data_IF_124305011870
#
_entry.id   IF_124305011870
#
_cell.length_a   1.000
_cell.length_b   1.000
_cell.length_c   1.000
_cell.angle_alpha   90.00
_cell.angle_beta   90.00
_cell.angle_gamma   90.00
#
_symmetry.space_group_name_H-M   'P 1'
#
loop_
_entity.id
_entity.type
_entity.pdbx_description
1 polymer ?
#
# COMPACT_ATOMS: atom_id res chain seq x y z
N UNK A 1 21.86 -0.33 3.26
CA UNK A 1 21.27 -1.60 3.28
C UNK A 1 20.59 -2.25 4.78
N UNK A 2 22.17 -2.32 5.52
CA UNK A 2 21.99 -3.01 6.75
C UNK A 2 20.75 -2.29 8.12
N UNK A 3 20.51 -0.94 8.12
CA UNK A 3 19.20 -0.50 8.71
C UNK A 3 17.78 -0.88 8.36
N UNK A 4 17.53 -1.14 7.08
CA UNK A 4 16.68 -1.91 6.41
C UNK A 4 16.46 -3.62 6.59
N UNK A 5 17.54 -3.92 6.91
CA UNK A 5 17.59 -5.58 6.82
C UNK A 5 17.18 -5.66 8.38
N UNK A 6 17.61 -4.95 9.17
CA UNK A 6 17.14 -5.27 10.68
C UNK A 6 16.37 -4.90 10.78
N UNK A 7 15.13 -3.97 10.71
CA UNK A 7 14.02 -3.57 10.24
C UNK A 7 13.14 -5.08 9.79
N UNK A 8 13.43 -5.95 8.58
CA UNK A 8 12.97 -6.73 7.74
C UNK A 8 13.32 -8.05 9.04
N UNK A 9 14.71 -8.09 9.50
CA UNK A 9 14.59 -9.04 10.72
C UNK A 9 13.93 -9.01 11.89
N UNK A 10 13.66 -8.09 12.92
CA UNK A 10 12.83 -7.38 13.62
C UNK A 10 11.16 -7.97 13.46
N UNK A 11 10.40 -8.31 11.89
CA UNK A 11 9.83 -8.74 11.44
C UNK A 11 9.40 -10.36 11.57
N UNK A 12 10.95 -11.05 11.58
CA UNK A 12 10.60 -12.57 12.09
C UNK A 12 9.78 -12.94 12.92
N UNK A 13 8.72 -13.81 12.01
CA UNK A 13 7.69 -14.16 13.35
C UNK A 13 6.59 -13.38 14.01
N UNK A 14 6.30 -12.03 12.93
CA UNK A 14 5.50 -11.17 13.22
C UNK A 14 4.35 -11.65 12.53
N UNK A 15 3.11 -11.12 12.94
CA UNK A 15 1.68 -10.84 11.93
C UNK A 15 2.02 -10.53 10.87
N UNK A 16 2.71 -9.76 10.63
CA UNK A 16 3.19 -8.79 9.28
C UNK A 16 2.82 -9.72 7.81
N UNK A 17 3.75 -10.82 8.12
CA UNK A 17 3.57 -11.49 7.05
C UNK A 17 2.34 -12.43 6.86
N UNK A 18 1.52 -12.70 7.95
CA UNK A 18 0.19 -12.96 7.81
C UNK A 18 -0.47 -12.30 7.18
N UNK A 19 -0.60 -10.89 7.64
CA UNK A 19 -1.29 -9.87 7.16
C UNK A 19 -0.94 -9.47 4.80
N UNK A 20 0.63 -9.45 5.34
CA UNK A 20 0.99 -9.56 3.41
C UNK A 20 -0.22 -10.84 2.83
N UNK A 21 0.19 -11.58 3.23
CA UNK A 21 -0.35 -12.67 2.15
C UNK A 21 -1.77 -12.73 2.71
N UNK A 22 -2.44 -12.46 3.38
CA UNK A 22 -3.88 -13.31 3.53
C UNK A 22 -4.83 -12.22 2.82
N UNK A 23 -4.48 -10.73 3.02
CA UNK A 23 -5.55 -9.95 2.39
C UNK A 23 -5.39 -10.15 0.99
N UNK A 24 -4.80 -10.19 -0.08
CA UNK A 24 -4.45 -10.24 -0.88
C UNK A 24 -4.99 -11.38 -1.54
N UNK A 25 -4.52 -12.68 -1.17
CA UNK A 25 -5.37 -14.00 -1.05
C UNK A 25 -7.00 -13.91 -0.93
N UNK A 26 -7.33 -13.26 0.56
CA UNK A 26 -8.81 -13.10 0.36
C UNK A 26 -9.47 -11.83 -0.10
N UNK A 27 -8.99 -11.58 -0.98
CA UNK A 27 -9.27 -9.99 -2.30
C UNK A 27 -9.63 -11.58 -3.83
N UNK A 28 -8.95 -12.17 -3.58
CA UNK A 28 -8.72 -12.78 -5.26
C UNK A 28 -9.37 -13.98 -5.20
N UNK A 29 -9.84 -14.55 -3.26
CA UNK A 29 -11.14 -15.65 -3.51
C UNK A 29 -12.57 -15.00 -3.06
N UNK A 30 -12.54 -14.27 -2.53
CA UNK A 30 -13.61 -13.14 -2.78
C UNK A 30 -14.29 -12.88 -4.28
N UNK A 31 -13.12 -12.57 -5.15
CA UNK A 31 -13.99 -12.47 -6.43
C UNK A 31 -14.56 -13.85 -7.74
N UNK A 32 -14.34 -14.69 -6.64
CA UNK A 32 -14.61 -15.67 -6.98
C UNK A 32 -15.74 -16.37 -6.60
N UNK A 33 -16.76 -15.63 -5.17
CA UNK A 33 -17.81 -16.36 -4.28
C UNK A 33 -18.86 -16.45 -4.98
N UNK A 34 -19.17 -14.94 -5.75
CA UNK A 34 -21.04 -14.47 -6.12
C UNK A 34 -20.95 -15.04 -7.31
N UNK A 35 -19.58 -15.16 -7.89
CA UNK A 35 -19.48 -15.42 -9.91
C UNK A 35 -18.61 -15.67 -10.29
N UNK A 36 -18.54 -17.03 -10.74
CA UNK A 36 -17.58 -17.44 -11.54
C UNK A 36 -16.82 -16.72 -12.95
N UNK A 37 -15.71 -16.31 -12.53
CA UNK A 37 -14.97 -15.75 -14.28
C UNK A 37 -15.43 -16.36 -14.87
N UNK A 38 -15.24 -15.79 -15.83
CA UNK A 38 -15.34 -16.82 -17.25
C UNK A 38 -13.55 -15.94 -17.97
N UNK A 39 -13.02 -15.24 -17.58
CA UNK A 39 -12.05 -14.95 -18.38
C UNK A 39 -10.62 -13.58 -16.98
N UNK A 40 -10.15 -13.92 -17.66
CA UNK A 40 -8.62 -12.87 -16.96
C UNK A 40 -8.88 -11.50 -16.68
N UNK A 41 -9.58 -10.92 -17.73
CA UNK A 41 -10.30 -9.28 -17.51
C UNK A 41 -11.28 -9.60 -16.09
N UNK A 42 -12.00 -10.57 -16.03
CA UNK A 42 -13.14 -10.25 -14.87
C UNK A 42 -12.56 -10.82 -13.80
N UNK A 43 -11.79 -11.90 -13.56
CA UNK A 43 -11.00 -12.24 -12.51
C UNK A 43 -10.57 -10.72 -11.62
N UNK A 44 -9.33 -10.34 -12.65
CA UNK A 44 -8.56 -9.06 -12.23
C UNK A 44 -9.24 -7.83 -11.96
N UNK A 45 -10.76 -7.52 -12.79
CA UNK A 45 -11.44 -6.88 -12.12
C UNK A 45 -12.04 -6.85 -10.60
N UNK A 46 -12.61 -7.98 -10.12
CA UNK A 46 -12.99 -8.39 -9.61
C UNK A 46 -12.38 -8.69 -8.35
N UNK A 47 -10.78 -8.91 -8.41
CA UNK A 47 -9.86 -8.92 -7.40
C UNK A 47 -9.41 -7.32 -7.05
N UNK A 48 -9.09 -6.67 -8.41
CA UNK A 48 -8.82 -5.37 -7.63
C UNK A 48 -9.64 -4.49 -7.00
N UNK A 49 -10.74 -4.60 -7.52
CA UNK A 49 -11.62 -3.47 -6.78
C UNK A 49 -11.83 -3.53 -5.74
N UNK A 50 -12.39 -4.00 -4.79
CA UNK A 50 -12.21 -4.26 -3.15
C UNK A 50 -11.29 -4.09 -2.69
N UNK A 51 -10.24 -4.52 -3.36
CA UNK A 51 -8.58 -4.80 -2.52
C UNK A 51 -7.97 -3.16 -2.57
N UNK A 52 -8.33 -2.68 -3.47
CA UNK A 52 -7.18 -1.13 -3.57
C UNK A 52 -8.17 -0.10 -2.68
N UNK A 53 -9.57 -0.47 -2.36
CA UNK A 53 -10.69 0.38 -1.72
C UNK A 53 -10.57 0.49 -0.60
N UNK A 54 -10.05 -1.05 0.29
CA UNK A 54 -10.23 -1.40 1.42
C UNK A 54 -9.24 -1.65 2.09
N UNK A 55 -8.67 -3.33 1.15
CA UNK A 55 -7.81 -4.16 1.89
C UNK A 55 -6.48 -4.01 1.81
N UNK A 56 -6.13 -3.15 0.67
CA UNK A 56 -5.13 -2.68 0.65
C UNK A 56 -4.30 -1.72 1.76
N UNK A 57 -5.38 -0.57 1.52
CA UNK A 57 -5.41 0.30 2.68
C UNK A 57 -5.03 0.06 4.09
N UNK A 58 -6.24 -0.76 4.07
CA UNK A 58 -6.14 -1.56 5.34
C UNK A 58 -4.55 -2.01 5.80
N UNK A 59 -4.25 -2.77 5.28
CA UNK A 59 -2.74 -3.68 4.94
C UNK A 59 -2.11 -2.66 5.51
N UNK A 60 -1.69 -1.23 4.49
CA UNK A 60 -0.74 -0.71 5.05
C UNK A 60 -0.50 0.27 5.95
N UNK A 61 -2.07 0.44 6.54
CA UNK A 61 -1.84 0.93 7.88
C UNK A 61 -1.39 -0.24 8.75
N UNK A 62 -2.23 -1.21 9.09
CA UNK A 62 -1.67 -2.62 10.20
C UNK A 62 -0.33 -2.81 9.69
N UNK A 63 0.12 -2.90 8.64
CA UNK A 63 1.86 -3.16 8.94
C UNK A 63 2.66 -2.26 9.40
N UNK A 64 1.90 -0.79 8.55
CA UNK A 64 3.37 0.34 9.43
C UNK A 64 2.85 0.59 11.15
N UNK A 65 1.56 0.61 11.75
CA UNK A 65 1.65 -0.24 13.39
C UNK A 65 2.43 -1.37 13.55
N UNK A 66 2.41 -2.29 13.12
CA UNK A 66 3.32 -3.34 14.02
C UNK A 66 4.71 -3.39 13.41
N UNK A 67 5.33 -2.45 12.51
CA UNK A 67 6.41 -2.10 12.34
C UNK A 67 6.89 -1.31 13.74
N UNK A 68 6.46 -0.13 13.82
CA UNK A 68 6.47 0.99 15.03
C UNK A 68 6.20 0.40 16.11
N UNK A 69 5.14 -0.40 16.52
CA UNK A 69 4.77 -1.18 17.51
C UNK A 69 5.85 -1.88 18.63
N UNK A 70 7.04 -2.55 17.38
CA UNK A 70 7.71 -2.57 18.48
C UNK A 70 8.86 -1.67 19.00
N UNK A 71 8.99 -0.56 18.42
CA UNK A 71 9.65 0.73 19.29
C UNK A 71 8.99 1.00 20.10
N UNK A 72 7.33 1.28 20.77
CA UNK A 72 6.61 1.93 21.32
C UNK A 72 6.14 0.56 22.72
N UNK A 73 6.73 -0.30 22.63
CA UNK A 73 6.87 -1.41 24.13
C UNK A 73 8.13 -0.92 25.06
N UNK A 74 7.65 -1.14 25.86
CA UNK A 74 8.92 -1.09 26.67
C UNK A 74 9.43 0.37 26.83
N UNK A 75 10.66 0.34 27.07
CA UNK A 75 11.71 1.71 26.86
C UNK A 75 12.31 1.73 25.72
N UNK A 76 12.12 1.10 24.73
CA UNK A 76 12.42 0.80 23.46
C UNK A 76 12.38 2.24 22.39
N UNK A 77 11.38 2.87 22.71
CA UNK A 77 11.40 4.76 21.89
C UNK A 77 12.88 4.78 22.65
N UNK A 78 13.06 5.43 24.13
CA UNK A 78 14.52 5.52 24.44
C UNK A 78 15.32 5.34 23.39
N UNK A 79 15.77 3.91 23.70
CA UNK A 79 16.58 3.55 23.16
C UNK A 79 16.61 3.72 21.99
N UNK A 80 15.89 4.11 21.00
CA UNK A 80 16.03 4.09 19.61
C UNK A 80 16.85 5.87 19.10
N UNK A 81 16.21 6.47 20.29
CA UNK A 81 16.39 7.51 20.52
C UNK A 81 17.42 8.28 21.04
N UNK A 82 18.19 7.67 21.40
CA UNK A 82 19.63 8.19 22.11
C UNK A 82 20.85 7.33 21.31
N UNK A 83 20.49 6.43 20.10
CA UNK A 83 21.35 5.68 19.24
C UNK A 83 21.87 6.68 18.41
N UNK A 84 23.49 6.68 17.92
CA UNK A 84 23.97 7.80 17.18
C UNK A 84 23.22 7.62 15.65
N UNK A 85 22.41 7.31 15.51
CA UNK A 85 21.93 7.18 13.77
C UNK A 85 20.75 8.36 13.48
N UNK A 86 21.66 9.38 12.87
CA UNK A 86 20.54 9.85 12.31
C UNK A 86 18.83 9.92 12.32
N UNK A 87 17.98 10.28 12.86
CA UNK A 87 16.40 9.89 12.11
C UNK A 87 16.09 9.89 11.14
N UNK A 88 16.39 10.65 10.16
CA UNK A 88 15.80 10.46 9.10
C UNK A 88 16.15 9.19 8.35
N UNK A 89 17.50 8.63 8.73
CA UNK A 89 17.69 7.03 8.31
C UNK A 89 16.64 6.03 8.65
N UNK A 90 16.36 5.95 10.43
CA UNK A 90 15.23 5.26 11.23
C UNK A 90 13.71 5.55 10.43
N UNK A 91 13.20 6.67 10.00
CA UNK A 91 12.41 7.01 9.18
C UNK A 91 12.33 6.26 7.67
N UNK A 92 13.86 6.69 6.85
CA UNK A 92 13.66 5.62 5.93
C UNK A 92 13.99 4.33 6.19
N UNK A 93 14.60 3.48 6.83
CA UNK A 93 14.51 2.49 6.98
C UNK A 93 13.22 1.74 7.66
N UNK A 94 12.05 2.34 7.92
CA UNK A 94 11.02 1.46 9.10
C UNK A 94 10.05 1.93 7.75
N UNK A 95 9.91 3.18 6.94
CA UNK A 95 8.94 3.78 4.96
C UNK A 95 9.46 2.01 4.51
N UNK A 96 10.67 2.08 4.22
CA UNK A 96 11.36 1.38 3.31
C UNK A 96 10.93 -0.36 3.38
N UNK A 97 10.75 -0.88 4.80
CA UNK A 97 10.28 -2.48 5.19
C UNK A 97 9.00 -2.48 5.24
N UNK A 98 8.30 -1.72 5.09
CA UNK A 98 6.66 -1.36 5.18
C UNK A 98 6.22 -1.30 3.74
N UNK A 99 6.92 -0.89 2.68
CA UNK A 99 7.24 -0.96 1.52
C UNK A 99 7.45 -1.45 0.76
N UNK A 100 8.43 -3.07 1.44
CA UNK A 100 8.96 -3.79 0.82
C UNK A 100 7.96 -4.76 1.51
N UNK A 101 6.95 -5.10 2.57
CA UNK A 101 6.15 -5.64 2.53
C UNK A 101 5.15 -5.64 1.89
N UNK A 102 4.33 -4.38 1.85
CA UNK A 102 3.42 -3.85 0.57
C UNK A 102 3.49 -3.99 -0.66
N UNK A 103 4.76 -4.09 -1.32
CA UNK A 103 5.27 -4.48 -2.46
C UNK A 103 4.71 -6.29 -2.72
N UNK A 104 4.84 -6.73 -1.90
CA UNK A 104 4.97 -7.97 -1.48
C UNK A 104 3.96 -8.87 -1.16
N UNK A 105 2.68 -7.73 -1.01
CA UNK A 105 1.25 -8.08 -1.23
C UNK A 105 0.99 -7.70 -2.28
N UNK A 106 1.47 -6.79 -3.35
CA UNK A 106 1.18 -6.84 -4.75
C UNK A 106 1.80 -8.21 -5.54
N UNK A 107 2.66 -8.54 -5.36
CA UNK A 107 3.15 -9.85 -5.83
C UNK A 107 2.24 -10.87 -5.50
N UNK A 108 2.25 -11.33 -4.24
CA UNK A 108 0.86 -12.09 -3.88
C UNK A 108 -0.18 -12.04 -4.51
N UNK A 109 -1.16 -11.12 -4.71
CA UNK A 109 -1.86 -10.77 -5.66
C UNK A 109 -1.80 -11.09 -7.15
N UNK A 110 -0.76 -10.80 -7.49
CA UNK A 110 -0.56 -11.31 -8.81
C UNK A 110 -0.58 -12.60 -8.85
N UNK A 111 -0.16 -13.37 -8.05
CA UNK A 111 0.44 -14.97 -7.74
C UNK A 111 -0.42 -15.77 -7.75
N UNK A 112 -1.47 -14.94 -6.89
CA UNK A 112 -3.35 -15.72 -6.27
C UNK A 112 -3.70 -15.42 -7.67
N UNK A 113 -4.06 -14.40 -8.09
CA UNK A 113 -4.93 -14.39 -9.33
C UNK A 113 -4.24 -15.38 -10.28
N UNK A 114 -2.91 -15.78 -10.78
CA UNK A 114 -2.69 -16.72 -11.86
C UNK A 114 -2.76 -17.85 -11.11
N UNK A 115 -2.60 -18.40 -10.02
CA UNK A 115 -3.00 -19.68 -9.35
C UNK A 115 -4.60 -19.99 -9.22
N UNK A 116 -5.25 -18.94 -8.89
CA UNK A 116 -6.67 -18.90 -9.01
C UNK A 116 -7.31 -19.41 -10.90
N UNK A 117 -6.61 -18.83 -11.53
CA UNK A 117 -7.27 -18.05 -12.99
C UNK A 117 -6.73 -19.47 -13.60
N UNK A 118 -5.57 -20.48 -13.21
CA UNK A 118 -5.39 -21.55 -14.05
C UNK A 118 -5.68 -22.71 -13.08
N UNK A 119 -5.35 -22.56 -11.96
CA UNK A 119 -5.54 -23.82 -10.72
C UNK A 119 -7.37 -24.24 -10.83
N UNK A 120 -7.89 -22.68 -10.41
CA UNK A 120 -9.38 -23.07 -10.25
C UNK A 120 -10.27 -23.22 -11.10
N UNK A 121 -10.20 -22.04 -12.29
CA UNK A 121 -11.40 -21.53 -12.79
C UNK A 121 -10.61 -22.61 -14.27
N UNK A 122 -9.41 -22.77 -14.59
CA UNK A 122 -8.97 -23.50 -16.08
C UNK A 122 -9.16 -22.32 -17.00
N UNK A 123 -8.64 -21.40 -16.60
CA UNK A 123 -8.83 -20.15 -17.76
C UNK A 123 -7.36 -20.40 -18.82
N UNK A 124 -7.65 -20.14 -20.32
CA UNK A 124 -7.42 -20.55 -20.80
C UNK A 124 -6.16 -19.36 -21.43
N UNK A 125 -4.02 -19.91 -21.80
CA UNK A 125 -3.39 -18.47 -21.31
C UNK A 125 -3.27 -18.17 -20.06
N UNK A 126 -1.92 -17.40 -20.29
CA UNK A 126 -1.20 -16.97 -19.03
C UNK A 126 -2.00 -15.72 -18.65
N UNK A 127 -1.82 -15.38 -17.35
CA UNK A 127 -2.31 -14.19 -16.99
C UNK A 127 -1.61 -12.76 -17.96
N UNK A 128 -2.71 -12.44 -18.06
CA UNK A 128 -1.95 -10.94 -19.55
C UNK A 128 -1.05 -10.20 -18.62
N UNK A 129 0.05 -9.49 -19.65
CA UNK A 129 0.89 -9.00 -18.83
C UNK A 129 0.70 -7.33 -18.31
N UNK A 130 -0.98 -7.15 -18.37
CA UNK A 130 -1.47 -5.82 -17.71
C UNK A 130 -1.67 -6.16 -16.49
N UNK A 131 -2.11 -7.36 -15.94
CA UNK A 131 -2.11 -8.13 -14.30
C UNK A 131 -0.13 -7.31 -13.85
N UNK A 132 0.59 -7.75 -14.28
CA UNK A 132 1.72 -7.52 -14.15
C UNK A 132 2.49 -5.79 -13.77
N UNK A 133 1.86 -5.54 -14.85
CA UNK A 133 2.44 -4.03 -14.97
C UNK A 133 1.65 -3.43 -13.84
N UNK A 134 0.00 -3.67 -13.96
CA UNK A 134 -0.23 -3.12 -12.77
C UNK A 134 -0.11 -2.80 -11.49
N UNK A 135 0.24 -4.19 -11.14
CA UNK A 135 0.70 -5.04 -9.82
C UNK A 135 2.03 -3.95 -9.37
N UNK A 136 3.27 -3.62 -10.47
CA UNK A 136 4.27 -3.29 -10.23
C UNK A 136 4.00 -1.79 -9.41
N UNK A 137 3.18 -1.05 -10.56
CA UNK A 137 2.90 0.30 -10.67
C UNK A 137 2.08 0.39 -9.25
N UNK A 138 1.27 -0.07 -8.70
CA UNK A 138 0.68 -0.29 -7.17
C UNK A 138 1.40 -0.05 -6.46
N UNK A 139 2.63 -0.93 -6.54
CA UNK A 139 3.83 -1.30 -5.54
C UNK A 139 4.32 0.01 -5.68
N UNK A 140 4.64 0.47 -6.36
CA UNK A 140 5.18 2.03 -6.14
C UNK A 140 4.45 3.17 -6.14
N UNK A 141 2.90 3.37 -6.16
CA UNK A 141 1.90 3.79 -5.67
C UNK A 141 1.61 3.83 -4.23
N UNK A 142 2.23 2.47 -3.44
CA UNK A 142 2.40 2.42 -2.40
C UNK A 142 2.79 3.30 -1.36
N UNK A 143 4.00 3.90 -2.21
CA UNK A 143 5.22 4.22 -1.26
C UNK A 143 5.14 5.64 -0.40
N UNK A 144 4.26 6.41 -0.94
CA UNK A 144 3.79 7.74 -0.25
C UNK A 144 2.79 7.38 0.70
N UNK A 145 1.41 6.37 0.94
CA UNK A 145 1.07 6.29 1.53
C UNK A 145 1.56 5.03 2.84
N UNK A 146 2.44 4.31 2.31
CA UNK A 146 3.40 3.61 3.41
C UNK A 146 4.68 4.59 4.52
N UNK A 147 4.72 5.85 3.74
CA UNK A 147 5.46 6.83 4.19
C UNK A 147 4.42 7.35 5.50
N UNK A 148 2.93 8.52 4.73
CA UNK A 148 2.33 8.82 5.41
C UNK A 148 2.06 7.75 6.73
N UNK A 149 1.18 6.64 6.44
CA UNK A 149 0.91 5.43 7.75
C UNK A 149 2.28 4.98 8.62
N UNK A 150 3.36 5.35 7.68
CA UNK A 150 4.92 5.20 9.05
C UNK A 150 4.76 6.58 10.08
N UNK A 151 4.23 7.78 9.39
CA UNK A 151 4.61 8.82 10.42
C UNK A 151 3.13 8.77 10.92
N UNK A 152 2.29 8.53 10.65
CA UNK A 152 1.05 8.54 11.68
C UNK A 152 1.28 7.49 12.54
N UNK A 153 2.25 5.69 12.63
CA UNK A 153 2.32 5.31 13.46
C UNK A 153 3.72 5.77 14.14
N UNK A 154 4.44 6.45 14.12
CA UNK A 154 5.41 6.65 14.78
C UNK A 154 5.07 7.94 15.78
N UNK A 155 3.97 8.89 15.72
CA UNK A 155 3.53 9.72 16.66
C UNK A 155 2.23 9.17 17.41
N UNK A 156 2.13 7.95 17.56
CA UNK A 156 1.11 7.13 18.50
C UNK A 156 1.23 6.08 18.72
N UNK A 157 0.81 5.98 20.00
CA UNK A 157 1.07 4.52 20.59
C UNK A 157 -0.04 3.31 20.45
N UNK A 158 -0.84 4.02 20.09
CA UNK A 158 -2.36 3.35 19.58
C UNK A 158 -2.44 2.36 18.05
N UNK A 159 -2.65 1.07 18.20
CA UNK A 159 -2.42 0.79 16.98
C UNK A 159 -3.95 1.10 16.25
N UNK A 160 -5.00 1.21 16.79
CA UNK A 160 -6.41 1.20 16.22
C UNK A 160 -5.99 2.73 15.19
N UNK A 161 -5.44 3.68 15.82
CA UNK A 161 -5.59 4.90 15.31
C UNK A 161 -4.94 5.47 13.71
N UNK A 162 -3.53 4.63 13.39
CA UNK A 162 -3.19 4.45 12.10
C UNK A 162 -4.65 3.81 11.09
N UNK A 163 -5.02 2.67 12.06
CA UNK A 163 -5.92 2.16 10.68
C UNK A 163 -7.01 2.73 10.68
N UNK A 164 -7.76 3.59 11.56
CA UNK A 164 -8.90 4.68 11.89
C UNK A 164 -8.63 5.33 10.24
N UNK A 165 -7.43 6.21 10.66
CA UNK A 165 -6.88 7.26 9.40
C UNK A 165 -6.60 6.73 8.39
N UNK A 166 -6.02 5.63 8.42
CA UNK A 166 -6.26 5.11 6.79
C UNK A 166 -7.27 4.83 6.22
N UNK A 167 -8.58 4.03 6.97
CA UNK A 167 -9.84 4.21 5.69
C UNK A 167 -10.59 5.17 6.67
N UNK A 168 -10.33 6.06 7.09
CA UNK A 168 -10.74 7.78 6.67
C UNK A 168 -9.99 8.31 5.39
N UNK A 169 -9.08 8.34 5.70
CA UNK A 169 -8.07 8.81 4.43
C UNK A 169 -8.47 8.35 2.97
N UNK A 170 -8.37 6.71 2.60
CA UNK A 170 -8.75 5.97 1.63
C UNK A 170 -10.57 6.39 1.51
N UNK A 171 -11.37 6.10 2.34
CA UNK A 171 -12.71 6.50 2.06
C UNK A 171 -12.48 7.97 1.53
N UNK A 172 -12.12 8.95 1.46
CA UNK A 172 -12.16 10.48 1.44
C UNK A 172 -11.22 10.70 -0.33
N UNK A 173 -10.13 9.91 -0.35
CA UNK A 173 -9.81 9.75 -1.37
C UNK A 173 -10.63 9.01 -2.17
N UNK A 174 -10.98 7.92 -2.29
CA UNK A 174 -12.27 7.29 -2.93
C UNK A 174 -13.45 7.95 -3.77
N UNK A 175 -14.30 8.64 -2.64
CA UNK A 175 -15.12 9.41 -3.14
C UNK A 175 -15.07 10.68 -3.26
N UNK A 176 -13.51 11.71 -3.47
CA UNK A 176 -12.79 12.94 -4.33
C UNK A 176 -12.72 11.99 -5.78
N UNK A 177 -12.07 11.08 -5.79
CA UNK A 177 -12.13 10.04 -6.98
C UNK A 177 -13.16 10.05 -8.49
N UNK A 178 -14.23 10.18 -7.34
CA UNK A 178 -15.57 9.22 -7.93
C UNK A 178 -16.47 11.26 -8.53
N UNK A 179 -16.15 11.36 -6.92
CA UNK A 179 -16.23 13.06 -7.68
C UNK A 179 -15.44 14.11 -8.69
N UNK A 180 -14.71 13.01 -9.34
CA UNK A 180 -13.46 13.86 -10.14
C UNK A 180 -13.14 15.25 -10.01
N UNK A 181 -13.04 15.29 -8.43
CA UNK A 181 -12.14 16.67 -7.64
C UNK A 181 -10.62 16.41 -8.51
N UNK A 182 -10.26 17.65 -9.31
CA UNK A 182 -8.85 17.56 -9.94
C UNK A 182 -7.79 17.81 -8.83
N UNK A 183 -7.20 17.06 -9.16
CA UNK A 183 -5.55 16.65 -8.33
C UNK A 183 -5.47 15.91 -7.18
N UNK A 184 -6.94 15.24 -6.44
CA UNK A 184 -6.80 14.63 -5.53
C UNK A 184 -5.65 13.25 -5.21
N UNK A 185 -5.63 12.84 -6.67
CA UNK A 185 -4.27 11.96 -6.99
C UNK A 185 -3.22 12.44 -6.26
N UNK A 186 -2.81 13.63 -5.63
CA UNK A 186 -2.16 14.04 -5.04
C UNK A 186 -2.21 13.34 -3.70
N UNK A 187 -3.71 12.98 -3.08
CA UNK A 187 -3.35 12.47 -1.77
C UNK A 187 -3.04 10.72 -1.89
N UNK A 188 -1.72 10.34 -1.21
CA UNK A 188 -1.55 9.13 -0.99
C UNK A 188 -2.21 7.73 -1.20
N UNK A 189 -3.60 8.20 -0.65
CA UNK A 189 -4.40 6.91 -0.45
C UNK A 189 -5.18 6.82 -1.77
N UNK A 190 -5.57 8.08 -2.62
CA UNK A 190 -6.14 8.13 -3.19
C UNK A 190 -5.42 7.56 -4.43
N UNK A 191 -4.00 7.97 -4.74
CA UNK A 191 -3.11 7.83 -5.63
C UNK A 191 -2.86 6.16 -5.73
N UNK A 192 -2.87 5.34 -4.84
CA UNK A 192 -3.34 3.71 -4.41
C UNK A 192 -4.34 3.58 -4.81
N UNK A 193 -5.77 4.11 -4.54
CA UNK A 193 -6.90 3.40 -5.38
C UNK A 193 -6.83 3.69 -6.53
N UNK A 194 -6.76 4.79 -7.67
CA UNK A 194 -6.67 4.90 -8.56
C UNK A 194 -5.51 3.87 -9.51
N UNK A 195 -4.60 3.94 -9.01
CA UNK A 195 -3.41 3.17 -9.78
C UNK A 195 -4.00 1.81 -9.57
N UNK A 196 -4.62 1.12 -8.47
CA UNK A 196 -5.30 -0.30 -8.78
C UNK A 196 -6.54 -0.44 -9.08
N UNK A 197 -7.37 0.39 -10.05
CA UNK A 197 -8.08 0.64 -10.71
C UNK A 197 -7.69 0.85 -12.27
N UNK A 198 -6.17 0.36 -12.53
CA UNK A 198 -5.60 0.57 -14.27
C UNK A 198 -5.62 -0.48 -14.52
N UNK A 199 -6.40 -1.09 -15.96
CA UNK A 199 -7.21 -2.07 -16.45
C UNK A 199 -8.50 -2.73 -16.21
N UNK A 200 -8.89 -1.99 -14.76
CA UNK A 200 -9.88 -3.08 -14.37
C UNK A 200 -11.49 -2.36 -14.79
N UNK A 201 -11.62 -0.62 -15.96
CA UNK A 201 -12.51 -0.56 -16.30
C UNK A 201 -12.20 0.02 -17.53
N UNK A 202 -13.39 -0.21 -18.10
CA UNK A 202 -13.94 0.32 -19.42
C UNK A 202 -14.26 1.51 -19.88
N UNK A 203 -13.48 2.55 -20.88
CA UNK A 203 -14.48 3.27 -21.55
C UNK A 203 -15.86 3.53 -21.90
N UNK A 204 -16.68 4.05 -20.84
CA UNK A 204 -17.85 4.43 -21.17
C UNK A 204 -18.61 3.51 -19.80
N UNK A 205 -17.83 2.46 -19.15
CA UNK A 205 -18.50 1.82 -18.15
C UNK A 205 -19.18 2.72 -16.82
N UNK A 206 -20.48 2.43 -16.69
CA UNK A 206 -21.30 2.76 -15.77
C UNK A 206 -20.52 3.38 -14.29
N UNK A 207 -19.26 2.82 -13.71
CA UNK A 207 -18.28 3.21 -12.78
C UNK A 207 -18.28 4.38 -13.35
N UNK A 208 -18.57 5.59 -11.85
CA UNK A 208 -17.87 6.59 -11.48
C UNK A 208 -16.34 7.18 -11.15
N UNK A 209 -15.62 5.78 -11.31
CA UNK A 209 -13.95 6.45 -12.24
C UNK A 209 -13.79 6.22 -13.25
N UNK A 210 -12.78 7.46 -13.37
CA UNK A 210 -12.08 7.62 -14.84
C UNK A 210 -11.22 6.51 -15.05
N UNK A 211 -11.37 6.02 -16.21
CA UNK A 211 -10.55 5.08 -16.85
C UNK A 211 -9.18 5.42 -16.82
N UNK A 212 -8.11 4.72 -16.40
CA UNK A 212 -6.73 4.64 -16.90
C UNK A 212 -6.19 3.96 -17.66
N UNK A 213 -5.96 4.76 -18.99
CA UNK A 213 -5.26 3.39 -19.96
C UNK A 213 -3.79 3.47 -19.10
N UNK A 214 -3.28 2.23 -18.92
CA UNK A 214 -1.80 1.96 -18.73
C UNK A 214 -0.77 2.64 -19.86
N UNK A 215 -0.78 3.70 -20.02
CA UNK A 215 0.37 4.06 -21.21
C UNK A 215 1.91 4.50 -20.29
N UNK A 216 2.91 5.02 -20.96
CA UNK A 216 3.95 5.43 -20.56
C UNK A 216 3.90 6.82 -19.97
N UNK A 217 3.10 7.77 -20.29
CA UNK A 217 2.99 9.08 -19.63
C UNK A 217 2.46 8.44 -18.06
N UNK A 218 1.26 7.41 -18.39
CA UNK A 218 0.52 7.83 -16.62
C UNK A 218 1.76 7.18 -16.18
N UNK A 219 2.24 5.94 -16.36
CA UNK A 219 3.37 5.38 -15.49
C UNK A 219 4.07 6.41 -15.15
N UNK A 220 4.99 7.08 -16.12
CA UNK A 220 5.58 7.78 -15.08
C UNK A 220 5.28 9.23 -14.36
N UNK A 221 4.47 9.76 -14.70
CA UNK A 221 3.31 10.73 -13.55
C UNK A 221 3.45 10.13 -12.19
N UNK A 222 2.84 8.88 -12.42
CA UNK A 222 2.48 8.01 -11.05
C UNK A 222 3.88 8.00 -10.45
N UNK A 223 5.00 7.34 -10.60
CA UNK A 223 5.97 6.97 -10.18
C UNK A 223 7.04 8.45 -9.86
N UNK A 224 6.67 9.56 -10.83
CA UNK A 224 7.30 10.74 -10.25
C UNK A 224 6.52 11.28 -9.11
N UNK A 225 5.01 11.53 -8.93
CA UNK A 225 4.42 11.99 -7.88
C UNK A 225 4.30 10.99 -6.63
N UNK A 226 4.92 9.62 -6.69
CA UNK A 226 4.81 8.63 -5.82
C UNK A 226 6.18 9.18 -5.15
N UNK A 227 7.62 9.06 -6.18
CA UNK A 227 8.69 9.69 -5.15
C UNK A 227 8.54 10.71 -5.03
N UNK A 228 7.60 11.62 -5.46
CA UNK A 228 7.85 13.19 -4.60
C UNK A 228 7.45 13.43 -3.57
N UNK A 229 5.86 12.75 -3.48
CA UNK A 229 5.47 12.71 -2.36
C UNK A 229 6.24 11.59 -1.00
N UNK A 230 6.66 10.69 -1.60
CA UNK A 230 7.58 9.90 -0.63
C UNK A 230 8.63 11.26 0.26
N UNK A 231 9.18 11.75 -0.61
CA UNK A 231 10.39 12.00 -0.46
C UNK A 231 9.18 13.46 0.93
N UNK A 232 8.66 14.41 0.39
CA UNK A 232 7.93 15.31 1.32
C UNK A 232 7.41 14.92 2.91
N UNK A 233 6.58 13.48 2.53
CA UNK A 233 6.18 12.57 4.17
C UNK A 233 7.88 12.58 4.71
N UNK A 234 8.87 11.78 4.16
CA UNK A 234 9.98 11.42 4.81
C UNK A 234 10.65 12.61 5.50
N UNK A 235 10.65 13.55 4.96
CA UNK A 235 11.09 15.19 5.55
C UNK A 235 10.34 15.74 6.21
N UNK A 236 9.20 15.37 6.12
CA UNK A 236 8.10 16.33 7.26
C UNK A 236 8.00 15.51 8.41
N UNK A 237 8.33 14.04 8.71
CA UNK A 237 8.53 13.21 9.47
C UNK A 237 9.82 13.24 10.31
N UNK A 238 10.59 12.99 9.73
CA UNK A 238 11.92 13.29 10.05
C UNK A 238 12.40 14.65 10.93
N UNK A 239 11.95 16.15 10.25
CA UNK A 239 11.70 17.47 10.95
C UNK A 239 11.04 17.34 12.22
N UNK A 240 9.59 16.73 12.04
CA UNK A 240 8.92 17.06 13.40
C UNK A 240 9.29 15.86 14.60
N UNK A 241 10.00 14.71 14.26
CA UNK A 241 10.76 13.88 15.24
C UNK A 241 11.45 14.92 16.18
N UNK A 242 12.53 14.95 14.91
CA UNK A 242 13.54 16.09 15.70
C UNK A 242 13.56 17.22 16.30
N UNK A 243 12.30 17.85 16.33
CA UNK A 243 11.41 18.83 17.11
C UNK A 243 10.91 18.30 18.51
N UNK A 244 10.55 17.08 18.77
CA UNK A 244 9.70 16.79 19.76
C UNK A 244 11.14 16.16 20.60
N UNK A 245 12.22 15.38 20.25
CA UNK A 245 13.47 15.05 20.83
C UNK A 245 14.40 16.14 21.70
N UNK A 246 14.14 17.40 20.59
CA UNK A 246 14.63 18.43 21.17
C UNK A 246 14.07 19.05 22.37
N UNK A 247 13.03 19.08 22.69
CA UNK A 247 11.97 19.48 24.30
C UNK A 247 12.11 18.30 25.04
N UNK A 248 12.49 17.19 24.82
CA UNK A 248 12.85 16.00 26.04
C UNK A 248 14.05 16.30 26.69
#
# INVERSE_FOLDING_TARGET
MKPVLAEILKLRGSTSWAVAVLLPVASVVSACIFVRPDGWRLLWIRSVGFYGMALLPVGLAVLASLVWRVEHRGSNWNVLMSTPVPTWRTVVAKTAAIWLLASGMQLVLVLAVAAVGVGALGLPGAPPGLCLAAGALTAVACAPACALQSAISAFTRSFALPVAAGLCLTGVGTTMLLAHVPGIWLLPHALVTRTTQIGALERGSATGFTVQDLTWGSAAATVGTAAILTGIVIAATTLALNRTDARN
#
